data_IF_805913478245
#
_entry.id   IF_805913478245
#
_cell.length_a   1.000
_cell.length_b   1.000
_cell.length_c   1.000
_cell.angle_alpha   90.00
_cell.angle_beta   90.00
_cell.angle_gamma   90.00
#
_symmetry.space_group_name_H-M   'P 1'
#
loop_
_entity.id
_entity.type
_entity.pdbx_description
1 polymer ?
#
# COMPACT_ATOMS: atom_id res chain seq x y z
N UNK A 1 -19.45 44.86 8.43
CA UNK A 1 -20.11 43.89 7.35
C UNK A 1 -18.46 43.70 6.47
N UNK A 2 -17.14 44.98 6.52
CA UNK A 2 -15.65 44.14 6.42
C UNK A 2 -15.07 43.49 7.78
N UNK A 3 -15.51 43.93 8.58
CA UNK A 3 -15.02 43.81 9.94
C UNK A 3 -15.64 42.50 11.14
N UNK A 4 -16.42 42.35 10.17
CA UNK A 4 -17.34 40.77 10.94
C UNK A 4 -17.11 39.85 9.83
N UNK A 5 -16.93 39.65 8.88
CA UNK A 5 -16.01 39.01 7.83
C UNK A 5 -15.11 38.68 8.40
N UNK A 6 -13.48 39.46 8.55
CA UNK A 6 -11.97 38.96 8.97
C UNK A 6 -12.35 38.52 10.48
N UNK A 7 -13.19 39.08 11.33
CA UNK A 7 -13.45 38.06 12.98
C UNK A 7 -13.69 36.67 12.61
N UNK A 8 -14.87 36.59 11.56
CA UNK A 8 -15.14 34.99 11.28
C UNK A 8 -14.07 34.23 10.71
N UNK A 9 -13.13 35.18 9.63
CA UNK A 9 -11.94 34.09 9.62
C UNK A 9 -10.85 33.78 10.29
N UNK A 10 -10.46 34.82 11.40
CA UNK A 10 -9.52 34.67 12.24
C UNK A 10 -10.04 33.59 13.22
N UNK A 11 -11.65 33.49 13.42
CA UNK A 11 -12.20 31.74 14.36
C UNK A 11 -12.23 30.78 13.80
N UNK A 12 -11.96 30.98 12.03
CA UNK A 12 -11.68 29.50 11.51
C UNK A 12 -10.80 29.36 11.41
N UNK A 13 -9.66 29.88 11.23
CA UNK A 13 -8.13 29.73 11.20
C UNK A 13 -7.80 29.14 12.90
N UNK A 14 -8.04 29.64 13.89
CA UNK A 14 -8.65 29.32 15.40
C UNK A 14 -8.55 27.95 15.44
N UNK A 15 -9.94 27.50 14.63
CA UNK A 15 -10.31 26.00 14.53
C UNK A 15 -9.32 25.25 14.24
N UNK A 16 -9.14 25.78 13.10
CA UNK A 16 -8.04 24.68 11.97
C UNK A 16 -6.64 24.51 12.75
N UNK A 17 -5.95 25.55 13.30
CA UNK A 17 -4.71 25.29 14.52
C UNK A 17 -5.18 24.36 15.23
N UNK A 18 -6.02 24.81 16.84
CA UNK A 18 -6.76 23.64 17.31
C UNK A 18 -6.74 22.33 16.86
N UNK A 19 -7.43 21.85 16.00
CA UNK A 19 -7.51 20.49 15.36
C UNK A 19 -5.80 20.08 15.66
N UNK A 20 -4.78 20.25 15.34
CA UNK A 20 -3.39 19.61 15.21
C UNK A 20 -3.28 19.65 16.77
N UNK A 21 -3.64 21.00 17.82
CA UNK A 21 -2.52 21.44 19.26
C UNK A 21 -3.03 20.18 19.59
N UNK A 22 -1.62 19.33 20.06
CA UNK A 22 -1.19 18.55 21.05
C UNK A 22 -0.76 17.35 20.42
N UNK A 23 -1.25 17.20 19.08
CA UNK A 23 -1.21 15.99 18.03
C UNK A 23 -0.08 15.83 18.07
N UNK A 24 0.61 14.52 18.70
CA UNK A 24 2.05 13.98 18.29
C UNK A 24 2.04 13.27 17.29
N UNK A 25 1.36 13.31 16.07
CA UNK A 25 1.10 12.76 15.02
C UNK A 25 1.14 14.01 13.80
N UNK A 26 0.82 15.03 14.04
CA UNK A 26 0.99 16.35 13.62
C UNK A 26 1.45 17.84 13.94
N UNK A 27 3.01 17.59 13.93
CA UNK A 27 3.47 18.82 14.69
C UNK A 27 4.08 19.34 13.61
N UNK A 28 4.37 19.11 12.59
CA UNK A 28 4.29 20.56 11.12
C UNK A 28 3.51 21.12 10.79
N UNK A 29 2.33 20.63 10.76
CA UNK A 29 0.74 20.66 10.35
C UNK A 29 0.38 21.86 11.55
N UNK A 30 0.65 21.22 12.74
CA UNK A 30 0.27 22.47 14.06
C UNK A 30 0.81 23.53 13.94
N UNK A 31 2.26 23.88 13.32
CA UNK A 31 2.96 24.95 13.18
C UNK A 31 2.66 25.55 12.24
N UNK A 32 2.05 25.04 10.71
CA UNK A 32 1.85 25.81 9.60
C UNK A 32 0.59 26.49 10.28
N UNK A 33 -0.68 25.51 10.66
CA UNK A 33 -1.90 26.24 10.61
C UNK A 33 -1.80 27.55 11.92
N UNK A 34 -0.96 27.10 13.02
CA UNK A 34 -0.36 28.40 13.36
C UNK A 34 -0.03 29.47 12.92
N UNK A 35 0.61 29.63 12.19
CA UNK A 35 1.15 30.24 11.07
C UNK A 35 0.09 31.23 10.13
N UNK A 36 -0.47 30.15 9.75
CA UNK A 36 -1.77 30.88 9.22
C UNK A 36 -2.83 31.85 9.86
N UNK A 37 -2.66 31.32 10.99
CA UNK A 37 -3.76 31.91 11.96
C UNK A 37 -3.07 33.16 12.52
N UNK A 38 -2.18 33.22 13.01
CA UNK A 38 -1.40 34.69 13.39
C UNK A 38 -1.28 35.23 12.03
N UNK A 39 -0.96 35.04 10.97
CA UNK A 39 -1.13 35.63 9.79
C UNK A 39 -2.33 36.73 9.83
N UNK A 40 -3.83 36.12 10.14
CA UNK A 40 -4.82 36.73 9.57
C UNK A 40 -5.18 37.17 11.04
N UNK A 41 -4.64 37.22 12.02
CA UNK A 41 -5.01 38.06 13.06
C UNK A 41 -4.31 38.85 13.67
N UNK A 42 -3.13 38.95 12.60
CA UNK A 42 -2.26 40.84 12.90
C UNK A 42 -2.41 41.31 11.81
N UNK A 43 -3.49 40.75 10.80
CA UNK A 43 -3.76 41.62 9.49
C UNK A 43 -4.83 42.48 9.75
N UNK A 44 -4.14 43.75 9.29
CA UNK A 44 -5.51 44.90 9.23
C UNK A 44 -6.93 44.44 8.72
N UNK A 45 -6.40 43.70 7.44
CA UNK A 45 -7.72 43.41 6.70
C UNK A 45 -7.77 42.42 5.82
N UNK A 46 -8.69 41.84 4.90
CA UNK A 46 -8.07 40.82 4.40
C UNK A 46 -7.17 40.98 3.08
N UNK A 47 -7.00 42.06 2.38
CA UNK A 47 -6.21 42.51 1.73
C UNK A 47 -4.79 41.71 2.05
N UNK A 48 -4.51 42.79 2.77
CA UNK A 48 -2.61 42.48 3.75
C UNK A 48 -3.09 41.19 4.25
N UNK A 49 -4.10 40.25 4.74
CA UNK A 49 -3.67 38.91 5.02
C UNK A 49 -3.50 38.21 3.20
N UNK A 50 -3.94 38.68 2.52
CA UNK A 50 -3.95 37.89 1.10
C UNK A 50 -2.43 38.01 0.56
N UNK A 51 -1.99 39.12 0.67
CA UNK A 51 -0.55 40.01 0.26
C UNK A 51 0.68 38.71 1.18
N UNK A 52 0.32 38.29 2.23
CA UNK A 52 1.12 38.01 3.31
C UNK A 52 1.02 35.93 2.71
N UNK A 53 0.14 35.73 2.78
CA UNK A 53 -0.13 34.34 2.54
C UNK A 53 0.15 33.96 1.23
N UNK A 54 0.56 34.93 0.08
CA UNK A 54 0.88 34.20 -1.39
C UNK A 54 2.51 34.84 -1.10
N UNK A 55 2.95 35.97 -0.55
CA UNK A 55 4.06 36.47 -0.06
C UNK A 55 5.02 35.47 0.28
N UNK A 56 4.55 34.51 1.08
CA UNK A 56 5.40 34.35 2.10
C UNK A 56 4.66 32.64 1.38
N UNK A 57 4.15 32.37 0.55
CA UNK A 57 3.54 30.96 0.08
C UNK A 57 3.62 30.39 1.56
N UNK A 58 2.47 31.00 2.61
CA UNK A 58 1.79 29.93 4.04
C UNK A 58 0.78 28.95 3.20
N UNK A 59 0.17 29.24 2.08
CA UNK A 59 -0.82 28.00 1.49
C UNK A 59 0.07 26.79 0.93
N UNK A 60 1.24 27.05 0.61
CA UNK A 60 1.64 25.46 0.37
C UNK A 60 2.22 25.04 1.23
N UNK A 61 3.48 26.05 2.47
CA UNK A 61 4.02 25.61 3.35
C UNK A 61 3.19 24.62 4.40
N UNK A 62 1.53 25.09 4.20
CA UNK A 62 1.20 24.46 5.02
C UNK A 62 0.08 23.50 4.53
N UNK A 63 0.19 23.33 2.90
CA UNK A 63 0.30 21.84 2.53
C UNK A 63 0.94 20.65 2.65
N UNK A 64 2.35 21.24 2.45
CA UNK A 64 3.78 20.53 2.81
C UNK A 64 3.78 20.45 4.29
N UNK A 65 3.78 21.08 5.17
CA UNK A 65 3.71 20.50 6.11
C UNK A 65 2.80 19.34 6.98
N UNK A 66 1.44 19.06 6.52
CA UNK A 66 0.34 18.34 6.30
C UNK A 66 0.79 17.28 5.96
N UNK A 67 1.04 16.62 4.70
CA UNK A 67 1.52 15.82 4.01
C UNK A 67 2.59 15.46 4.53
N UNK A 68 3.44 15.73 5.16
CA UNK A 68 4.83 15.21 5.68
C UNK A 68 4.58 14.64 6.85
N UNK A 69 3.57 15.27 7.36
CA UNK A 69 3.28 14.61 9.05
C UNK A 69 2.78 12.80 8.42
N UNK A 70 2.02 13.28 7.62
CA UNK A 70 0.90 12.22 7.18
C UNK A 70 1.43 11.17 6.65
N UNK A 71 2.62 11.32 5.98
CA UNK A 71 3.72 10.50 5.29
C UNK A 71 5.19 9.75 6.57
N UNK A 72 5.49 10.64 7.39
CA UNK A 72 5.62 10.62 8.13
C UNK A 72 5.58 9.45 9.19
N UNK A 73 3.95 9.53 9.12
CA UNK A 73 3.38 8.55 9.91
C UNK A 73 2.93 7.44 9.56
N UNK A 74 2.67 7.43 8.23
CA UNK A 74 2.45 6.12 7.28
C UNK A 74 3.98 5.23 7.47
N UNK A 75 4.60 5.96 6.79
CA UNK A 75 6.25 5.45 6.74
C UNK A 75 6.47 4.59 8.06
N UNK A 76 6.55 4.84 8.88
CA UNK A 76 7.16 4.49 10.69
C UNK A 76 6.09 3.34 10.32
N UNK A 77 4.47 3.23 10.29
CA UNK A 77 3.56 2.48 10.80
C UNK A 77 3.99 1.08 9.38
N UNK A 78 4.42 1.60 8.44
CA UNK A 78 4.65 0.39 7.48
C UNK A 78 5.94 -0.12 7.69
N UNK A 79 6.70 0.38 8.40
CA UNK A 79 8.06 0.15 8.76
C UNK A 79 8.33 -0.87 9.84
N UNK A 80 7.42 -0.51 11.01
CA UNK A 80 7.37 -1.20 12.31
C UNK A 80 6.66 -2.22 11.37
N UNK A 81 5.55 -2.70 10.27
CA UNK A 81 5.05 -3.76 9.87
C UNK A 81 5.99 -4.74 8.99
N UNK A 82 7.08 -4.37 8.73
CA UNK A 82 7.99 -4.67 7.87
C UNK A 82 7.54 -4.50 6.39
N UNK A 83 6.29 -3.56 5.93
CA UNK A 83 6.13 -3.87 4.28
C UNK A 83 6.88 -2.76 3.66
N UNK A 84 8.11 -3.74 3.35
CA UNK A 84 8.69 -2.60 2.81
C UNK A 84 8.68 -1.99 1.76
N UNK A 85 7.32 -2.44 0.86
CA UNK A 85 7.09 -2.33 -0.41
C UNK A 85 5.80 -1.05 -0.15
N UNK A 86 5.33 -1.23 0.41
CA UNK A 86 4.15 0.13 0.81
C UNK A 86 4.74 1.21 1.16
N UNK A 87 5.83 1.31 2.38
CA UNK A 87 7.16 2.25 2.80
C UNK A 87 7.26 3.26 1.49
N UNK A 88 7.46 2.48 0.44
CA UNK A 88 8.33 3.51 -0.90
C UNK A 88 7.85 4.38 -1.03
N UNK A 89 6.27 4.32 -1.33
CA UNK A 89 5.50 5.70 -1.30
C UNK A 89 5.46 6.91 -0.65
N UNK A 90 5.40 6.59 0.88
CA UNK A 90 5.98 7.38 1.80
C UNK A 90 7.15 8.14 1.73
N UNK A 91 7.91 7.12 1.84
CA UNK A 91 9.42 7.47 1.64
C UNK A 91 9.97 8.26 0.45
N UNK A 92 9.19 8.15 -0.61
CA UNK A 92 9.47 8.66 -1.99
C UNK A 92 9.34 10.45 -1.93
N UNK A 93 7.94 10.55 -1.43
CA UNK A 93 7.02 12.10 -1.13
C UNK A 93 7.79 12.70 -0.13
N UNK A 94 7.97 12.08 0.69
CA UNK A 94 8.98 12.60 2.12
C UNK A 94 10.25 12.79 1.19
N UNK A 95 10.84 12.42 0.32
CA UNK A 95 11.93 12.89 -0.45
C UNK A 95 12.01 13.96 -1.17
N UNK A 96 10.92 14.13 -1.71
CA UNK A 96 10.44 15.37 -2.68
C UNK A 96 10.00 16.23 -2.22
N UNK A 97 9.30 16.41 -1.07
CA UNK A 97 7.95 17.02 -1.00
C UNK A 97 8.32 18.67 -0.43
N UNK A 98 9.85 18.77 -0.32
CA UNK A 98 9.94 20.25 -0.29
C UNK A 98 10.39 21.09 -1.35
N UNK A 99 10.69 20.56 -2.52
CA UNK A 99 10.66 21.21 -3.76
C UNK A 99 9.82 21.92 -4.59
N UNK A 100 8.15 21.79 -3.95
CA UNK A 100 6.82 22.06 -4.25
C UNK A 100 6.98 23.76 -4.01
N UNK A 101 6.95 24.51 -5.25
CA UNK A 101 6.19 26.09 -5.04
C UNK A 101 4.89 25.97 -4.74
N UNK A 102 3.76 25.14 -5.37
CA UNK A 102 2.62 25.24 -6.10
C UNK A 102 1.58 23.85 -5.63
N UNK A 103 0.55 24.32 -4.97
CA UNK A 103 -0.12 22.72 -4.22
C UNK A 103 -0.77 22.22 -5.61
N UNK A 104 -1.32 22.56 -6.66
CA UNK A 104 -1.30 21.59 -7.62
C UNK A 104 -0.17 20.94 -8.32
N UNK A 105 1.30 21.59 -8.46
CA UNK A 105 2.63 20.44 -9.01
C UNK A 105 2.33 19.29 -7.66
N UNK A 106 2.46 19.84 -6.35
CA UNK A 106 2.56 18.63 -5.24
C UNK A 106 1.31 17.70 -5.52
N UNK A 107 0.31 18.25 -5.87
CA UNK A 107 -1.04 17.52 -5.58
C UNK A 107 -0.90 16.30 -6.87
N UNK A 108 -0.57 16.73 -8.05
CA UNK A 108 -0.06 15.95 -9.46
C UNK A 108 0.75 15.06 -9.16
N UNK A 109 2.03 15.54 -8.29
CA UNK A 109 2.88 14.57 -8.08
C UNK A 109 2.70 13.35 -6.86
N UNK A 110 2.11 13.78 -5.83
CA UNK A 110 1.70 12.70 -5.14
C UNK A 110 0.60 11.88 -5.64
N UNK A 111 -0.34 11.96 -6.51
CA UNK A 111 -0.66 11.14 -7.03
C UNK A 111 -0.40 10.00 -7.91
N UNK A 112 0.82 10.63 -8.50
CA UNK A 112 2.24 9.81 -9.28
C UNK A 112 2.26 8.48 -8.71
N UNK A 113 3.11 9.26 -7.54
CA UNK A 113 3.65 8.19 -6.47
C UNK A 113 2.83 7.21 -5.94
N UNK A 114 1.54 7.91 -5.64
CA UNK A 114 0.61 6.78 -4.80
C UNK A 114 0.20 5.95 -6.15
N UNK A 115 0.07 6.18 -7.16
CA UNK A 115 -0.77 5.32 -8.75
C UNK A 115 0.95 4.16 -9.32
N UNK A 116 2.02 4.69 -8.55
CA UNK A 116 3.32 3.69 -8.80
C UNK A 116 3.02 3.12 -7.96
N UNK A 117 2.99 3.28 -6.35
CA UNK A 117 3.08 2.45 -5.52
C UNK A 117 2.30 1.31 -5.38
N UNK A 118 0.98 2.18 -5.47
CA UNK A 118 -0.56 0.89 -5.20
C UNK A 118 -0.52 0.10 -6.41
N UNK A 119 0.59 0.41 -7.59
CA UNK A 119 1.03 -0.64 -8.47
C UNK A 119 1.91 -1.79 -7.93
N UNK A 120 3.20 -1.38 -7.62
CA UNK A 120 3.84 -1.89 -6.78
C UNK A 120 3.61 -3.35 -5.88
N UNK A 121 2.39 -2.78 -4.63
CA UNK A 121 1.43 -3.32 -4.03
C UNK A 121 1.14 -4.46 -4.66
N UNK A 122 0.30 -3.98 -5.64
CA UNK A 122 -0.60 -5.15 -6.30
C UNK A 122 0.63 -6.22 -6.91
N UNK A 123 1.18 -5.57 -7.43
CA UNK A 123 2.08 -7.04 -7.74
C UNK A 123 2.98 -8.06 -6.81
N UNK A 124 3.58 -7.17 -5.54
CA UNK A 124 3.96 -7.98 -4.47
C UNK A 124 2.72 -8.77 -3.85
N UNK A 125 1.81 -8.29 -3.71
CA UNK A 125 0.29 -9.09 -3.48
C UNK A 125 0.25 -10.65 -4.74
N UNK A 126 0.52 -9.99 -5.70
CA UNK A 126 0.48 -11.51 -6.71
C UNK A 126 0.66 -13.11 -5.93
N UNK A 127 2.21 -12.26 -4.97
CA UNK A 127 3.16 -13.55 -4.01
C UNK A 127 1.79 -14.14 -3.09
N UNK A 128 0.52 -13.80 -2.60
CA UNK A 128 0.33 -14.61 -1.52
C UNK A 128 -0.73 -15.39 -2.20
N UNK A 129 -1.27 -16.05 -3.92
CA UNK A 129 -2.05 -16.15 -4.50
C UNK A 129 -1.24 -18.24 -4.17
N UNK A 130 0.34 -17.77 -3.94
CA UNK A 130 1.15 -19.63 -3.78
C UNK A 130 0.08 -20.45 -2.17
N UNK A 131 -0.33 -19.31 -1.18
CA UNK A 131 -1.15 -19.67 -0.20
C UNK A 131 -2.88 -20.05 -0.89
N UNK A 132 -2.96 -19.85 -1.42
CA UNK A 132 -4.99 -19.78 -2.12
C UNK A 132 -4.61 -21.37 -2.33
N UNK A 133 -3.82 -21.73 -3.15
CA UNK A 133 -3.46 -23.49 -3.63
C UNK A 133 -3.27 -24.04 -2.39
N UNK A 134 -2.95 -24.38 -1.50
CA UNK A 134 -3.11 -24.94 -0.26
C UNK A 134 -3.80 -25.71 0.05
N UNK A 135 -5.40 -25.89 -0.21
CA UNK A 135 -6.53 -26.42 -0.24
C UNK A 135 -6.27 -28.00 -1.77
N UNK A 136 -6.21 -26.98 -2.93
CA UNK A 136 -5.61 -28.31 -3.85
C UNK A 136 -4.57 -28.79 -3.46
N UNK A 137 -3.36 -28.36 -3.08
CA UNK A 137 -2.52 -29.31 -2.80
C UNK A 137 -2.88 -30.26 -1.67
N UNK A 138 -3.22 -29.71 -0.61
CA UNK A 138 -3.85 -31.06 0.33
C UNK A 138 -4.42 -31.81 -0.05
N UNK A 139 -5.77 -31.83 -0.70
CA UNK A 139 -6.49 -32.65 -1.55
C UNK A 139 -6.04 -33.41 -2.05
N UNK A 140 -4.71 -33.08 -3.30
CA UNK A 140 -3.78 -33.79 -4.33
C UNK A 140 -3.17 -34.67 -3.18
N UNK A 141 -2.33 -34.39 -2.10
CA UNK A 141 -1.33 -35.11 -1.36
C UNK A 141 -2.31 -36.17 -0.77
N UNK A 142 -3.49 -35.93 -0.39
CA UNK A 142 -4.24 -37.14 0.38
C UNK A 142 -4.93 -37.86 -0.70
N UNK A 143 -5.18 -37.58 -1.91
CA UNK A 143 -5.26 -38.47 -3.32
C UNK A 143 -4.17 -39.67 -3.34
N UNK A 144 -2.95 -38.26 -3.41
CA UNK A 144 -1.71 -39.35 -3.55
C UNK A 144 -1.44 -40.54 -2.57
N UNK A 145 -1.86 -40.47 -1.28
CA UNK A 145 -1.41 -41.35 -0.25
C UNK A 145 -2.09 -42.23 0.30
N UNK A 146 -3.65 -41.93 -0.39
CA UNK A 146 -4.63 -42.68 -0.55
C UNK A 146 -4.60 -44.13 -0.23
N UNK A 147 -4.66 -45.01 0.58
CA UNK A 147 -4.83 -46.59 0.30
C UNK A 147 -6.12 -46.97 -0.06
N UNK A 148 -6.08 -46.74 -1.18
CA UNK A 148 -7.90 -47.94 -1.83
C UNK A 148 -7.75 -48.90 -2.18
N UNK A 149 -8.82 -49.97 -2.53
CA UNK A 149 -9.08 -50.64 -3.25
C UNK A 149 -8.59 -50.94 -4.46
N UNK A 150 -8.26 -51.56 -5.14
CA UNK A 150 -7.49 -52.19 -6.59
C UNK A 150 -7.90 -51.62 -7.96
N UNK A 151 -9.59 -51.55 -7.55
CA UNK A 151 -10.26 -51.40 -8.51
C UNK A 151 -10.75 -50.00 -8.14
N UNK A 152 -10.16 -49.22 -7.41
CA UNK A 152 -10.44 -47.63 -7.07
C UNK A 152 -9.04 -46.88 -8.01
N UNK A 153 -7.79 -47.68 -7.91
CA UNK A 153 -6.73 -46.71 -8.31
C UNK A 153 -6.37 -46.64 -9.80
N UNK A 154 -7.24 -46.89 -10.44
CA UNK A 154 -7.20 -45.78 -11.97
C UNK A 154 -8.06 -44.85 -11.71
N UNK A 155 -9.28 -45.17 -11.26
CA UNK A 155 -10.05 -43.46 -11.18
C UNK A 155 -9.41 -42.47 -9.93
N UNK A 156 -8.95 -42.92 -9.13
CA UNK A 156 -7.76 -42.16 -8.28
C UNK A 156 -6.90 -41.61 -9.18
N UNK A 157 -6.23 -42.34 -10.16
CA UNK A 157 -4.89 -41.71 -10.86
C UNK A 157 -5.44 -40.90 -11.88
N UNK A 158 -6.96 -41.09 -12.55
CA UNK A 158 -7.54 -40.38 -13.67
C UNK A 158 -7.80 -38.78 -12.67
N UNK A 159 -8.35 -38.98 -11.67
CA UNK A 159 -8.79 -37.58 -10.82
C UNK A 159 -7.22 -37.28 -10.43
N UNK A 160 -6.23 -37.63 -9.83
CA UNK A 160 -5.58 -36.27 -9.65
C UNK A 160 -4.74 -36.10 -11.04
N UNK A 161 -4.64 -36.55 -12.07
CA UNK A 161 -3.88 -35.75 -13.27
C UNK A 161 -5.28 -34.92 -13.90
N UNK A 162 -6.09 -35.18 -13.56
CA UNK A 162 -7.36 -34.20 -14.32
C UNK A 162 -7.34 -32.72 -13.63
N UNK A 163 -7.21 -32.87 -12.01
CA UNK A 163 -6.97 -31.79 -11.03
C UNK A 163 -5.64 -31.02 -11.41
N UNK A 164 -4.97 -31.74 -11.62
CA UNK A 164 -3.35 -31.19 -11.72
C UNK A 164 -3.32 -30.22 -13.39
N UNK A 165 -4.05 -30.81 -14.30
CA UNK A 165 -4.82 -30.12 -15.58
C UNK A 165 -4.87 -29.10 -15.36
N UNK A 166 -6.19 -29.30 -15.05
CA UNK A 166 -7.09 -28.49 -14.63
C UNK A 166 -6.38 -27.12 -13.45
N UNK A 167 -5.90 -27.01 -12.61
CA UNK A 167 -4.72 -25.96 -12.26
C UNK A 167 -3.79 -25.65 -12.74
N UNK A 168 -3.12 -26.53 -13.92
CA UNK A 168 -2.40 -25.57 -15.04
C UNK A 168 -2.64 -25.25 -16.32
N UNK A 169 -4.25 -25.48 -16.32
CA UNK A 169 -5.06 -24.84 -17.51
C UNK A 169 -5.44 -23.20 -16.45
N UNK A 170 -5.93 -23.25 -15.18
CA UNK A 170 -6.57 -21.70 -14.64
C UNK A 170 -5.20 -20.84 -14.24
N UNK A 171 -4.06 -22.04 -14.12
CA UNK A 171 -2.28 -20.59 -14.05
C UNK A 171 -2.27 -20.07 -15.34
N UNK A 172 -2.33 -20.87 -16.57
CA UNK A 172 -1.71 -20.38 -17.91
C UNK A 172 -3.35 -19.44 -18.45
N UNK A 173 -4.13 -19.59 -18.15
CA UNK A 173 -5.04 -18.99 -18.47
C UNK A 173 -5.99 -17.76 -18.38
N UNK A 174 -6.08 -17.79 -17.08
CA UNK A 174 -6.07 -16.76 -15.64
C UNK A 174 -5.30 -16.19 -14.95
N UNK A 175 -4.59 -17.17 -14.22
CA UNK A 175 -3.68 -16.11 -12.84
C UNK A 175 -2.61 -15.39 -13.86
N UNK A 176 -1.66 -16.21 -14.62
CA UNK A 176 -0.70 -15.49 -15.52
C UNK A 176 -1.26 -14.67 -16.10
N UNK A 177 -2.36 -14.20 -17.20
CA UNK A 177 -2.60 -12.66 -18.06
C UNK A 177 -2.85 -11.98 -16.73
N UNK A 178 -3.60 -12.33 -15.87
CA UNK A 178 -4.17 -11.53 -14.80
C UNK A 178 -3.04 -10.49 -14.38
N UNK A 179 -2.26 -11.42 -14.06
CA UNK A 179 -0.76 -11.02 -13.29
C UNK A 179 -0.17 -10.20 -14.48
N UNK A 180 -0.34 -10.09 -15.65
CA UNK A 180 0.36 -9.54 -16.46
C UNK A 180 -0.18 -8.16 -16.92
N UNK A 181 -1.35 -8.08 -16.79
CA UNK A 181 -1.92 -7.02 -16.48
C UNK A 181 -1.43 -5.43 -15.70
N UNK A 182 -0.73 -6.69 -14.69
CA UNK A 182 -0.12 -5.06 -13.90
C UNK A 182 1.40 -5.47 -14.13
N UNK A 183 2.20 -6.27 -14.78
CA UNK A 183 3.79 -6.57 -15.02
C UNK A 183 3.90 -7.56 -15.52
N UNK A 184 3.79 -7.23 -17.36
CA UNK A 184 4.08 -7.84 -18.22
C UNK A 184 5.50 -9.00 -18.21
N UNK A 185 6.24 -8.69 -17.34
CA UNK A 185 7.29 -9.95 -17.24
C UNK A 185 7.00 -10.23 -15.50
N UNK A 186 5.63 -10.75 -15.24
CA UNK A 186 5.97 -11.12 -13.91
C UNK A 186 6.02 -12.63 -13.99
N UNK A 187 6.48 -13.19 -13.32
CA UNK A 187 7.04 -14.52 -12.62
C UNK A 187 6.42 -14.99 -11.19
N UNK A 188 5.80 -16.14 -10.79
CA UNK A 188 6.14 -16.43 -9.21
C UNK A 188 7.32 -16.51 -8.63
N UNK A 189 7.64 -15.77 -7.87
CA UNK A 189 8.85 -15.66 -6.95
C UNK A 189 9.31 -16.03 -5.60
N UNK A 190 9.12 -17.88 -5.64
CA UNK A 190 9.11 -18.15 -4.14
C UNK A 190 9.80 -17.46 -3.07
N UNK A 191 11.04 -17.04 -3.35
CA UNK A 191 11.90 -16.70 -2.46
C UNK A 191 10.75 -15.50 -1.64
N UNK A 192 9.99 -14.44 -2.44
CA UNK A 192 9.35 -13.77 -1.77
C UNK A 192 8.05 -14.18 -0.48
N UNK A 193 8.16 -15.71 -0.92
CA UNK A 193 6.90 -15.90 0.28
C UNK A 193 7.73 -16.13 1.43
N UNK A 194 8.94 -16.37 1.57
CA UNK A 194 10.04 -16.14 3.35
C UNK A 194 9.77 -14.33 3.84
N UNK A 195 9.41 -13.53 2.49
CA UNK A 195 9.28 -11.99 3.06
C UNK A 195 8.65 -11.76 4.50
N UNK A 196 8.76 -11.08 5.80
CA UNK A 196 8.13 -11.27 6.29
C UNK A 196 6.89 -10.32 6.64
N UNK A 197 6.55 -10.04 5.40
CA UNK A 197 4.91 -9.20 4.81
C UNK A 197 4.11 -10.66 4.50
N UNK A 198 4.82 -11.70 3.62
CA UNK A 198 3.33 -12.85 3.39
C UNK A 198 3.95 -14.23 4.22
N UNK A 199 5.27 -14.03 4.75
CA UNK A 199 5.57 -15.14 5.32
C UNK A 199 4.14 -15.09 6.92
N UNK A 200 4.48 -13.89 7.24
CA UNK A 200 2.91 -13.69 8.47
C UNK A 200 1.77 -13.73 8.49
N UNK A 201 1.19 -14.07 7.29
CA UNK A 201 0.17 -14.59 6.80
C UNK A 201 -0.56 -15.51 6.47
N UNK A 202 0.62 -16.60 6.23
CA UNK A 202 0.40 -18.30 6.25
C UNK A 202 0.74 -18.93 7.21
N UNK A 203 -0.63 -19.25 8.17
CA UNK A 203 0.16 -19.65 9.30
C UNK A 203 -0.17 -21.11 10.00
N UNK A 204 1.23 -22.05 8.93
CA UNK A 204 1.65 -23.06 8.94
C UNK A 204 3.17 -22.75 9.32
N UNK A 205 3.84 -24.23 9.59
CA UNK A 205 5.42 -24.20 10.12
C UNK A 205 5.86 -24.00 8.42
N UNK A 206 6.93 -23.95 8.93
CA UNK A 206 8.22 -23.06 7.73
C UNK A 206 8.53 -24.76 7.04
N UNK A 207 8.56 -25.57 7.18
CA UNK A 207 8.78 -27.60 6.87
C UNK A 207 7.77 -27.44 6.31
N UNK A 208 6.07 -27.29 6.66
CA UNK A 208 4.99 -27.14 5.72
C UNK A 208 5.02 -25.97 4.21
N UNK A 209 5.73 -25.20 4.49
CA UNK A 209 6.07 -24.16 3.42
C UNK A 209 6.95 -24.67 2.63
N UNK A 210 7.82 -24.94 2.81
CA UNK A 210 9.11 -25.74 1.95
C UNK A 210 8.21 -26.98 1.40
N UNK A 211 7.40 -28.18 1.80
CA UNK A 211 6.92 -29.17 0.91
C UNK A 211 5.98 -28.08 -0.14
N UNK A 212 5.04 -27.41 1.05
CA UNK A 212 4.30 -26.60 -0.31
C UNK A 212 4.83 -25.85 -1.71
N UNK A 213 5.61 -25.36 -1.32
CA UNK A 213 6.35 -24.74 -2.85
C UNK A 213 6.49 -25.58 -3.73
N UNK A 214 7.78 -27.01 -3.48
CA UNK A 214 7.62 -28.00 -3.84
C UNK A 214 6.55 -28.27 -4.61
N UNK A 215 5.65 -28.84 -4.23
CA UNK A 215 3.96 -29.56 -4.77
C UNK A 215 3.77 -28.34 -5.65
N UNK A 216 3.84 -26.62 -5.38
CA UNK A 216 3.04 -25.43 -6.26
C UNK A 216 3.82 -25.63 -7.62
N UNK A 217 5.45 -26.09 -7.07
CA UNK A 217 5.89 -25.97 -8.71
C UNK A 217 5.82 -26.83 -9.23
N UNK A 218 5.67 -27.97 -9.10
CA UNK A 218 5.13 -29.44 -9.48
C UNK A 218 3.45 -29.28 -10.42
N UNK A 219 2.61 -28.69 -9.60
CA UNK A 219 1.40 -28.13 -9.79
C UNK A 219 1.27 -27.55 -10.85
N UNK A 220 1.87 -26.42 -10.63
CA UNK A 220 1.62 -25.25 -12.04
C UNK A 220 2.55 -25.60 -12.90
N UNK A 221 3.15 -26.24 -13.25
CA UNK A 221 4.72 -26.84 -14.28
C UNK A 221 5.49 -25.70 -14.19
N UNK A 222 5.69 -24.96 -13.29
CA UNK A 222 7.04 -24.34 -13.25
C UNK A 222 8.29 -24.72 -12.30
N UNK A 223 8.51 -26.33 -12.82
CA UNK A 223 9.75 -27.24 -12.60
C UNK A 223 10.92 -26.95 -13.62
#
# INVERSE_FOLDING_TARGET
>A
MADERLQQYVAYYEARMKKYENNPLYPNAYAAEKALYEAIRDAPDGDAFKQKLFGENLHVKNAIALVRDQETARKRHFEELKEVVRARGPAQILSEIDGFDKIEDLTARLNEINHENSKAISVDLLTDHFAADFTALENLQEAEEADVPSEWKSELKEYIQAEIEEGRRMWREIDLPNAHNWDPNWRMDYDLVWAERHRRKIPVPDEVIQRRIAEHKRYRGND
#
